data_IF_275760493311
#
_entry.id   IF_275760493311
#
_cell.length_a   1.000
_cell.length_b   1.000
_cell.length_c   1.000
_cell.angle_alpha   90.00
_cell.angle_beta   90.00
_cell.angle_gamma   90.00
#
_symmetry.space_group_name_H-M   'P 1'
#
loop_
_entity.id
_entity.type
_entity.pdbx_description
1 polymer ?
#
# COMPACT_ATOMS: atom_id res chain seq x y z
N UNK A 1 53.65 26.00 20.86
CA UNK A 1 52.18 26.90 21.12
C UNK A 1 51.96 27.08 19.45
N UNK A 2 50.61 26.88 18.86
CA UNK A 2 49.89 27.26 17.64
C UNK A 2 50.45 29.01 16.95
N UNK A 3 51.10 29.29 16.11
CA UNK A 3 51.29 30.49 15.59
C UNK A 3 50.45 31.25 15.86
N UNK A 4 49.11 31.14 15.83
CA UNK A 4 48.04 31.89 15.12
C UNK A 4 46.76 31.39 16.06
N UNK A 5 47.06 31.17 17.69
CA UNK A 5 46.14 31.04 18.75
C UNK A 5 45.50 32.47 18.99
N UNK A 6 43.84 32.74 18.68
CA UNK A 6 43.33 34.19 19.15
C UNK A 6 43.84 34.44 20.46
N UNK A 7 44.00 35.70 20.47
CA UNK A 7 44.04 36.09 22.16
C UNK A 7 42.96 35.83 22.97
N UNK A 8 42.57 35.37 24.28
CA UNK A 8 41.74 35.40 24.98
C UNK A 8 41.24 36.56 25.79
N UNK A 9 40.01 36.80 25.92
CA UNK A 9 39.54 37.89 26.70
C UNK A 9 40.12 38.28 27.88
N UNK A 10 40.67 37.42 28.61
CA UNK A 10 42.12 37.79 29.68
C UNK A 10 43.46 38.35 29.44
N UNK A 11 43.95 37.76 28.41
CA UNK A 11 44.76 38.74 27.70
C UNK A 11 44.87 39.83 27.56
N UNK A 12 43.29 39.79 26.20
CA UNK A 12 43.11 41.42 25.74
C UNK A 12 42.95 42.52 27.21
N UNK A 13 42.08 41.86 27.99
CA UNK A 13 42.35 42.86 29.11
C UNK A 13 43.34 42.96 29.85
N UNK A 14 44.34 42.01 30.08
CA UNK A 14 45.79 42.08 30.20
C UNK A 14 46.86 43.16 29.65
N UNK A 15 46.39 43.04 28.22
CA UNK A 15 47.18 43.74 27.17
C UNK A 15 46.87 45.20 27.56
N UNK A 16 45.29 46.02 28.02
CA UNK A 16 45.10 47.17 28.39
C UNK A 16 45.42 47.77 29.71
N UNK A 17 45.19 46.55 30.55
CA UNK A 17 45.58 47.09 32.07
C UNK A 17 47.02 47.55 31.60
N UNK A 18 47.82 46.71 31.48
CA UNK A 18 49.43 46.94 31.28
C UNK A 18 49.37 48.20 29.98
N UNK A 19 48.85 48.58 29.26
CA UNK A 19 49.11 49.22 28.72
C UNK A 19 48.50 50.94 29.46
N UNK A 20 47.42 51.38 29.96
CA UNK A 20 47.51 51.92 30.66
C UNK A 20 48.34 52.16 32.37
N UNK A 21 48.98 51.62 32.11
CA UNK A 21 50.29 51.35 33.01
C UNK A 21 51.64 51.71 32.48
N UNK A 22 51.35 52.29 31.12
CA UNK A 22 52.86 53.19 30.62
C UNK A 22 53.86 51.62 29.78
N UNK A 23 52.74 50.54 30.09
CA UNK A 23 54.59 49.33 29.96
C UNK A 23 54.52 49.13 28.49
N UNK A 24 56.32 49.21 27.78
CA UNK A 24 56.35 49.32 27.00
C UNK A 24 55.71 47.74 26.11
N UNK A 25 55.35 47.56 24.71
CA UNK A 25 54.69 46.52 24.28
C UNK A 25 55.84 45.56 24.53
N UNK A 26 57.14 45.65 24.11
CA UNK A 26 58.38 44.36 24.43
C UNK A 26 57.77 43.93 25.20
N UNK A 27 57.52 44.36 26.81
CA UNK A 27 57.64 43.59 28.08
C UNK A 27 56.35 43.05 28.14
N UNK A 28 55.26 43.82 27.54
CA UNK A 28 53.98 43.20 27.62
C UNK A 28 54.05 41.97 26.91
N UNK A 29 54.37 41.71 25.42
CA UNK A 29 54.94 40.59 24.54
C UNK A 29 55.57 39.94 25.93
N UNK A 30 56.51 40.09 26.06
CA UNK A 30 57.17 38.81 26.95
C UNK A 30 56.40 38.62 28.35
N UNK A 31 55.58 39.22 28.82
CA UNK A 31 55.01 38.90 30.17
C UNK A 31 53.94 37.94 29.64
N UNK A 32 52.94 38.21 28.30
CA UNK A 32 51.75 37.69 28.32
C UNK A 32 52.70 35.71 27.38
N UNK A 33 53.82 36.22 27.03
CA UNK A 33 54.30 35.41 25.81
C UNK A 33 53.63 34.99 24.55
N UNK A 34 53.48 36.55 23.95
CA UNK A 34 52.66 36.49 22.58
C UNK A 34 53.23 37.17 21.56
N UNK A 35 53.24 37.15 20.37
CA UNK A 35 53.89 38.00 19.42
C UNK A 35 53.64 39.86 19.65
N UNK A 36 54.79 40.29 19.54
CA UNK A 36 54.22 42.29 19.34
C UNK A 36 53.24 42.37 18.63
N UNK A 37 53.18 42.05 16.98
CA UNK A 37 52.52 42.53 16.06
C UNK A 37 51.10 42.31 16.55
N UNK A 38 50.71 41.03 17.08
CA UNK A 38 49.04 40.77 17.95
C UNK A 38 48.91 41.89 18.89
N UNK A 39 49.75 41.94 19.61
CA UNK A 39 49.55 42.88 20.60
C UNK A 39 49.18 44.31 20.22
N UNK A 40 50.19 44.86 19.07
CA UNK A 40 49.72 45.89 18.13
C UNK A 40 48.38 46.13 17.36
N UNK A 41 48.03 44.73 17.52
CA UNK A 41 46.80 44.61 16.34
C UNK A 41 45.75 44.85 16.94
N UNK A 42 45.77 44.35 18.59
CA UNK A 42 44.50 44.50 19.43
C UNK A 42 44.73 46.32 19.95
N UNK A 43 45.75 46.83 20.20
CA UNK A 43 45.72 48.08 20.41
C UNK A 43 45.55 49.06 19.72
N UNK A 44 45.30 48.90 18.34
CA UNK A 44 45.30 49.40 17.23
C UNK A 44 43.87 49.44 16.25
N UNK A 45 43.06 48.25 17.10
CA UNK A 45 41.33 48.03 17.01
C UNK A 45 40.59 49.16 18.14
N UNK A 46 39.92 50.19 17.35
CA UNK A 46 38.92 50.87 18.37
C UNK A 46 37.87 49.93 18.50
N UNK A 47 37.66 50.34 19.35
CA UNK A 47 36.66 49.14 20.48
C UNK A 47 35.48 48.89 19.64
N UNK A 48 35.07 50.20 18.87
CA UNK A 48 33.82 49.77 18.39
C UNK A 48 33.69 48.73 16.40
N UNK A 49 35.26 48.21 16.59
CA UNK A 49 35.78 47.26 15.23
C UNK A 49 34.88 46.37 14.83
N UNK A 50 34.24 46.21 13.69
CA UNK A 50 33.21 45.39 13.51
C UNK A 50 34.08 44.03 13.15
N UNK A 51 34.40 43.35 13.89
CA UNK A 51 35.03 42.06 12.90
C UNK A 51 34.53 41.31 12.23
N UNK A 52 34.82 41.65 10.85
CA UNK A 52 34.10 40.62 9.63
C UNK A 52 34.22 39.10 9.98
N UNK A 53 33.43 38.44 10.07
CA UNK A 53 33.15 36.48 9.92
C UNK A 53 33.46 36.38 8.96
N UNK A 54 34.58 35.19 8.96
CA UNK A 54 35.00 34.31 7.55
C UNK A 54 33.87 33.56 7.26
N UNK A 55 33.51 33.54 5.80
CA UNK A 55 32.65 33.04 5.11
C UNK A 55 32.41 31.50 4.98
N UNK A 56 33.36 30.78 5.70
CA UNK A 56 33.72 29.55 5.88
C UNK A 56 33.72 28.67 4.78
N UNK A 57 33.39 27.46 4.83
CA UNK A 57 33.43 26.73 3.40
C UNK A 57 32.42 26.82 2.62
N UNK A 58 32.13 26.42 1.58
CA UNK A 58 31.68 26.91 0.46
C UNK A 58 30.45 25.27 0.41
N UNK A 59 29.10 26.19 0.61
CA UNK A 59 28.12 24.78 0.85
C UNK A 59 28.45 22.95 -0.37
N UNK A 60 28.29 22.18 -0.47
CA UNK A 60 28.51 21.28 -0.92
C UNK A 60 27.24 21.12 -2.23
N UNK A 61 26.07 21.60 -2.16
CA UNK A 61 24.97 21.50 -3.15
C UNK A 61 24.25 23.51 -3.32
N UNK A 62 24.25 23.43 -4.35
CA UNK A 62 23.59 24.57 -4.89
C UNK A 62 21.66 24.57 -4.50
N UNK A 63 20.83 25.92 -4.58
CA UNK A 63 20.09 26.11 -4.40
C UNK A 63 18.82 25.16 -5.17
N UNK A 64 19.54 24.76 -6.56
CA UNK A 64 19.07 24.72 -7.25
C UNK A 64 18.48 22.66 -6.72
N UNK A 65 19.59 22.52 -6.63
CA UNK A 65 20.34 20.50 -6.14
C UNK A 65 19.15 20.44 -4.79
N UNK A 66 19.10 21.65 -4.10
CA UNK A 66 18.29 21.22 -2.85
C UNK A 66 16.76 21.57 -2.92
N UNK A 67 16.55 21.99 -4.41
CA UNK A 67 14.87 22.20 -4.75
C UNK A 67 14.43 20.47 -5.51
N UNK A 68 15.70 20.11 -5.80
CA UNK A 68 15.19 18.69 -6.69
C UNK A 68 15.55 17.77 -5.97
N UNK A 69 16.47 17.75 -4.61
CA UNK A 69 16.20 16.79 -3.52
C UNK A 69 15.16 16.58 -2.72
N UNK A 70 14.52 17.67 -2.27
CA UNK A 70 13.14 18.10 -1.73
C UNK A 70 11.89 17.68 -2.36
N UNK A 71 12.52 17.82 -4.08
CA UNK A 71 11.22 17.13 -4.78
C UNK A 71 11.36 15.72 -4.51
N UNK A 72 12.49 15.52 -5.04
CA UNK A 72 12.45 13.66 -4.98
C UNK A 72 12.08 13.30 -3.51
N UNK A 73 12.32 13.81 -2.26
CA UNK A 73 11.40 13.45 -1.45
C UNK A 73 10.00 13.56 -1.59
N UNK A 74 9.67 14.25 -1.47
CA UNK A 74 8.19 14.52 -1.31
C UNK A 74 7.25 13.98 -2.48
N UNK A 75 7.90 13.31 -3.63
CA UNK A 75 6.79 12.35 -4.84
C UNK A 75 7.29 11.08 -4.99
N UNK A 76 8.58 10.49 -3.69
CA UNK A 76 9.06 9.06 -3.83
C UNK A 76 8.80 8.87 -3.04
N UNK A 77 8.17 7.49 -2.41
CA UNK A 77 8.45 6.57 -1.25
C UNK A 77 9.85 5.83 -0.60
N UNK A 78 10.93 6.59 -1.41
CA UNK A 78 12.28 5.92 -1.49
C UNK A 78 13.55 6.22 -0.15
N UNK A 79 14.20 5.15 -0.03
CA UNK A 79 15.13 5.64 1.22
C UNK A 79 15.97 6.81 0.72
N UNK A 80 16.81 6.94 2.14
CA UNK A 80 17.61 8.36 1.72
C UNK A 80 18.59 8.38 0.69
N UNK A 81 19.47 6.62 0.44
CA UNK A 81 20.34 6.40 0.33
C UNK A 81 20.02 6.04 -1.40
N UNK A 82 18.95 5.20 -1.52
CA UNK A 82 18.40 5.29 -2.97
C UNK A 82 18.03 6.68 -3.52
N UNK A 83 17.52 7.47 -2.60
CA UNK A 83 17.72 9.09 -3.25
C UNK A 83 18.85 10.05 -4.00
N UNK A 84 19.83 9.28 -2.82
CA UNK A 84 21.45 10.05 -3.48
C UNK A 84 21.76 9.22 -4.59
N UNK A 85 21.41 8.09 -4.84
CA UNK A 85 21.87 7.51 -5.65
C UNK A 85 21.03 7.62 -6.86
N UNK A 86 19.98 7.77 -6.83
CA UNK A 86 19.18 8.62 -8.25
C UNK A 86 19.10 9.95 -8.82
N UNK A 87 19.69 10.71 -7.69
CA UNK A 87 20.20 12.05 -8.29
C UNK A 87 21.04 12.30 -9.17
N UNK A 88 20.78 13.19 -10.41
CA UNK A 88 21.95 13.36 -11.58
C UNK A 88 23.06 14.02 -11.26
N UNK A 89 23.57 14.17 -10.30
CA UNK A 89 24.73 14.77 -9.35
C UNK A 89 25.06 13.66 -8.04
N UNK A 90 26.53 13.59 -7.78
CA UNK A 90 27.06 12.89 -6.90
C UNK A 90 27.02 13.27 -5.30
N UNK A 91 26.14 13.01 -4.83
CA UNK A 91 26.04 13.47 -3.19
C UNK A 91 25.92 12.38 -2.51
N UNK A 92 26.33 12.65 -1.23
CA UNK A 92 26.23 11.54 -0.20
C UNK A 92 24.87 11.62 0.46
N UNK A 93 24.49 10.59 1.13
CA UNK A 93 23.35 10.26 1.67
C UNK A 93 23.45 11.16 2.92
N UNK A 94 24.40 11.71 3.97
CA UNK A 94 24.38 12.14 4.68
C UNK A 94 24.30 13.68 4.65
N UNK A 95 24.49 14.13 3.33
CA UNK A 95 24.64 15.61 2.80
C UNK A 95 22.86 15.64 2.70
N UNK A 96 22.20 14.51 1.82
CA UNK A 96 21.00 14.66 1.28
C UNK A 96 20.00 14.52 2.60
N UNK A 97 20.02 14.04 3.71
CA UNK A 97 19.56 14.20 5.29
C UNK A 97 19.71 15.23 5.90
N UNK A 98 21.20 16.29 5.71
CA UNK A 98 21.17 17.41 6.99
C UNK A 98 20.51 18.41 5.66
N UNK A 99 20.06 18.30 4.47
CA UNK A 99 18.99 18.85 3.36
C UNK A 99 17.78 18.99 4.03
N UNK A 100 16.94 17.93 3.92
CA UNK A 100 16.30 17.50 4.46
C UNK A 100 15.78 18.12 6.07
N UNK A 101 17.06 17.68 6.64
CA UNK A 101 16.28 18.95 8.03
C UNK A 101 16.24 19.86 8.46
N UNK A 102 17.30 20.39 7.72
CA UNK A 102 17.03 21.88 7.14
C UNK A 102 15.92 22.81 6.70
N UNK A 103 15.27 22.21 5.92
CA UNK A 103 13.65 22.28 5.26
C UNK A 103 12.84 22.51 6.28
N UNK A 104 12.49 23.49 6.03
CA UNK A 104 11.07 24.00 6.89
C UNK A 104 9.58 23.28 7.13
N UNK A 105 10.00 22.36 5.49
CA UNK A 105 8.57 21.32 5.24
C UNK A 105 8.94 20.01 5.39
N UNK A 106 9.75 19.72 5.11
CA UNK A 106 9.49 18.42 5.91
C UNK A 106 9.85 17.93 7.27
N UNK A 107 9.05 17.21 7.97
CA UNK A 107 8.85 16.83 9.20
C UNK A 107 8.99 15.22 9.19
N UNK A 108 10.03 14.35 10.16
CA UNK A 108 10.63 13.48 10.34
C UNK A 108 9.48 12.71 10.90
N UNK A 109 8.50 12.07 10.29
CA UNK A 109 7.91 11.26 10.88
C UNK A 109 8.23 9.32 10.95
N UNK A 110 8.22 8.81 11.58
CA UNK A 110 8.45 7.35 11.90
C UNK A 110 6.99 6.64 11.91
N UNK A 111 7.71 6.01 10.80
CA UNK A 111 7.04 4.98 10.10
C UNK A 111 5.81 4.07 10.73
N UNK A 112 4.63 3.90 11.27
CA UNK A 112 3.77 3.28 12.49
C UNK A 112 3.84 1.83 11.35
N UNK A 113 4.77 1.01 11.90
CA UNK A 113 4.88 -0.56 11.73
C UNK A 113 3.11 -0.74 11.00
N UNK A 114 3.22 -1.59 9.93
CA UNK A 114 2.05 -2.36 10.00
C UNK A 114 1.44 -3.36 10.87
N UNK A 115 0.49 -3.63 12.36
CA UNK A 115 0.16 -4.23 13.12
C UNK A 115 0.51 -5.60 12.07
N UNK A 116 1.05 -6.53 13.00
CA UNK A 116 0.67 -7.68 12.34
C UNK A 116 -0.77 -8.27 12.43
N UNK A 117 -0.78 -8.84 11.56
CA UNK A 117 -3.07 -9.55 11.34
C UNK A 117 -3.21 -9.88 12.69
N UNK A 118 -3.61 -9.53 13.09
CA UNK A 118 -4.33 -10.26 14.92
C UNK A 118 -4.87 -11.20 14.62
N UNK A 119 -5.09 -12.12 15.36
CA UNK A 119 -6.10 -13.29 14.94
C UNK A 119 -7.22 -13.08 14.70
N UNK A 120 -8.25 -12.32 15.36
CA UNK A 120 -9.55 -12.00 14.36
C UNK A 120 -9.61 -11.27 12.81
N UNK A 121 -8.09 -10.46 12.21
CA UNK A 121 -8.00 -9.86 11.37
C UNK A 121 -7.85 -10.93 10.19
N UNK A 122 -7.39 -12.19 10.88
CA UNK A 122 -7.06 -13.64 10.13
C UNK A 122 -8.22 -14.04 9.96
N UNK A 123 -9.20 -14.29 11.10
CA UNK A 123 -10.32 -15.26 10.84
C UNK A 123 -10.85 -14.60 10.15
N UNK A 124 -11.22 -12.89 9.81
CA UNK A 124 -12.28 -11.96 8.83
C UNK A 124 -11.58 -12.17 7.94
N UNK A 125 -10.58 -12.90 7.78
CA UNK A 125 -10.01 -12.09 6.02
C UNK A 125 -10.37 -14.04 5.16
N UNK A 126 -9.80 -15.11 6.39
CA UNK A 126 -10.50 -16.44 6.17
C UNK A 126 -12.19 -16.52 6.32
N UNK A 127 -12.77 -15.38 7.27
CA UNK A 127 -14.81 -15.22 6.77
C UNK A 127 -14.72 -14.80 5.59
N UNK A 128 -13.65 -13.86 5.11
CA UNK A 128 -13.71 -12.59 3.94
C UNK A 128 -14.06 -13.51 2.99
N UNK A 129 -12.44 -14.38 2.67
CA UNK A 129 -11.74 -15.51 1.57
C UNK A 129 -13.05 -16.28 1.52
N UNK A 130 -14.08 -17.22 2.65
CA UNK A 130 -15.12 -18.07 2.77
C UNK A 130 -16.47 -17.17 2.94
N UNK A 131 -16.57 -15.96 2.39
CA UNK A 131 -17.20 -15.49 1.82
C UNK A 131 -17.57 -15.65 0.42
N UNK A 132 -18.16 -17.21 0.76
CA UNK A 132 -18.58 -17.54 -0.70
C UNK A 132 -18.84 -16.06 -1.38
N UNK A 133 -18.75 -16.31 -2.83
CA UNK A 133 -19.48 -15.12 -3.63
C UNK A 133 -21.60 -15.56 -3.79
N UNK A 134 -21.66 -14.70 -2.87
CA UNK A 134 -23.44 -14.66 -2.43
C UNK A 134 -24.10 -14.14 -3.72
N UNK A 135 -25.00 -14.96 -3.94
CA UNK A 135 -25.78 -14.37 -5.21
C UNK A 135 -26.96 -13.60 -4.19
N UNK A 136 -26.98 -12.41 -4.19
CA UNK A 136 -28.68 -11.65 -3.54
C UNK A 136 -29.19 -11.60 -4.26
N UNK A 137 -30.54 -11.84 -3.57
CA UNK A 137 -31.73 -11.80 -3.74
C UNK A 137 -32.13 -12.16 -5.70
N UNK A 138 -31.66 -13.08 -5.80
CA UNK A 138 -32.18 -14.10 -6.65
C UNK A 138 -33.58 -14.87 -7.46
N UNK A 139 -34.19 -14.05 -8.11
CA UNK A 139 -35.31 -14.47 -7.67
C UNK A 139 -35.90 -15.79 -9.09
N UNK A 140 -36.95 -16.39 -9.08
CA UNK A 140 -37.68 -17.81 -9.54
C UNK A 140 -38.83 -17.79 -9.43
N UNK A 141 -39.50 -18.98 -10.16
CA UNK A 141 -40.54 -19.79 -9.91
C UNK A 141 -39.80 -21.23 -10.65
N UNK A 142 -39.72 -22.15 -10.00
CA UNK A 142 -40.19 -23.31 -10.33
C UNK A 142 -41.19 -23.84 -11.17
N UNK A 143 -41.38 -24.09 -12.25
CA UNK A 143 -42.46 -23.95 -13.39
C UNK A 143 -42.16 -24.62 -14.85
N UNK A 144 -42.65 -26.17 -15.09
CA UNK A 144 -42.23 -26.87 -16.15
C UNK A 144 -43.05 -26.57 -17.34
N UNK A 145 -42.53 -26.37 -18.48
CA UNK A 145 -43.55 -25.81 -20.17
C UNK A 145 -44.57 -27.12 -20.45
N UNK A 146 -43.42 -28.40 -19.80
CA UNK A 146 -43.84 -30.03 -20.65
C UNK A 146 -45.04 -30.29 -19.19
N UNK A 147 -45.35 -29.94 -18.18
CA UNK A 147 -46.64 -29.97 -17.05
C UNK A 147 -47.89 -29.29 -17.17
N UNK A 148 -49.07 -29.82 -17.47
CA UNK A 148 -49.93 -28.46 -16.32
C UNK A 148 -50.14 -28.10 -15.24
N UNK A 149 -51.14 -27.05 -14.80
CA UNK A 149 -50.48 -26.33 -13.99
C UNK A 149 -50.85 -27.29 -12.71
N UNK A 150 -52.01 -28.16 -12.45
CA UNK A 150 -52.14 -29.10 -11.60
C UNK A 150 -51.14 -29.81 -11.66
N UNK A 151 -50.62 -30.33 -12.14
CA UNK A 151 -49.00 -31.17 -11.61
C UNK A 151 -47.81 -30.47 -11.71
N UNK A 152 -47.87 -29.06 -12.35
CA UNK A 152 -47.20 -28.03 -11.55
C UNK A 152 -47.22 -27.88 -10.03
N UNK A 153 -48.02 -27.47 -9.97
CA UNK A 153 -48.61 -27.33 -8.14
C UNK A 153 -48.37 -28.40 -7.23
N UNK A 154 -48.63 -29.60 -7.81
CA UNK A 154 -48.62 -30.71 -7.17
C UNK A 154 -46.99 -31.05 -7.15
N UNK A 155 -46.36 -30.83 -8.13
CA UNK A 155 -44.96 -31.30 -8.22
C UNK A 155 -44.04 -29.96 -7.35
N UNK A 156 -44.55 -29.04 -7.73
CA UNK A 156 -43.24 -27.58 -7.11
C UNK A 156 -43.93 -27.31 -5.87
N UNK A 157 -44.78 -27.28 -5.67
CA UNK A 157 -46.00 -27.18 -4.62
C UNK A 157 -45.66 -25.26 -4.47
N UNK A 158 -45.00 -25.10 -3.21
CA UNK A 158 -44.96 -23.31 -2.72
C UNK A 158 -44.00 -22.72 -4.03
N UNK A 159 -42.90 -23.59 -4.26
CA UNK A 159 -42.28 -23.22 -5.42
C UNK A 159 -42.63 -22.46 -6.60
N UNK A 160 -44.27 -23.32 -6.97
CA UNK A 160 -44.46 -22.67 -7.65
C UNK A 160 -45.34 -21.51 -7.93
N UNK A 161 -45.50 -20.81 -7.00
CA UNK A 161 -46.23 -19.35 -6.58
C UNK A 161 -46.07 -18.25 -7.80
N UNK A 162 -47.21 -18.20 -8.78
CA UNK A 162 -47.12 -17.27 -9.97
C UNK A 162 -46.41 -16.04 -9.98
N UNK A 163 -46.16 -15.77 -9.02
CA UNK A 163 -45.52 -14.23 -8.80
C UNK A 163 -43.81 -14.48 -8.28
N UNK A 164 -43.38 -16.34 -8.38
CA UNK A 164 -42.48 -16.41 -7.85
C UNK A 164 -42.07 -16.11 -6.09
N UNK A 165 -40.79 -16.41 -5.98
CA UNK A 165 -40.19 -16.08 -4.75
C UNK A 165 -38.79 -15.92 -4.99
N UNK A 166 -37.71 -15.97 -4.07
CA UNK A 166 -36.27 -15.09 -4.53
C UNK A 166 -35.30 -15.82 -3.25
N UNK A 167 -33.90 -16.48 -2.55
CA UNK A 167 -33.49 -16.75 -2.54
C UNK A 167 -31.58 -15.95 -2.34
N UNK A 168 -30.93 -15.79 -1.25
CA UNK A 168 -29.79 -15.45 -1.35
C UNK A 168 -28.28 -16.95 -1.45
N UNK A 169 -28.56 -17.29 -3.10
CA UNK A 169 -27.59 -18.28 -3.39
C UNK A 169 -26.11 -17.79 -2.29
N UNK A 170 -25.70 -19.33 -2.05
CA UNK A 170 -24.21 -19.36 -2.09
C UNK A 170 -23.46 -20.17 -2.74
N UNK A 171 -22.73 -19.63 -3.53
CA UNK A 171 -22.11 -20.99 -4.76
C UNK A 171 -20.24 -20.42 -4.15
N UNK A 172 -20.19 -21.69 -4.07
CA UNK A 172 -18.64 -22.23 -3.49
C UNK A 172 -18.28 -22.99 -5.04
N UNK A 173 -17.20 -22.00 -5.39
CA UNK A 173 -16.33 -23.02 -6.34
C UNK A 173 -15.13 -23.77 -6.24
N UNK A 174 -14.76 -24.75 -6.49
CA UNK A 174 -13.65 -25.59 -6.22
C UNK A 174 -12.82 -25.72 -7.83
N UNK A 175 -11.60 -25.25 -7.46
CA UNK A 175 -10.50 -25.74 -8.47
C UNK A 175 -9.45 -26.98 -8.50
N UNK A 176 -8.99 -27.89 -9.03
CA UNK A 176 -8.06 -28.25 -9.04
C UNK A 176 -6.60 -28.44 -9.81
N UNK A 177 -5.87 -28.29 -9.35
CA UNK A 177 -4.22 -28.86 -10.41
C UNK A 177 -3.14 -28.69 -9.57
N UNK A 178 -1.80 -28.82 -10.59
CA UNK A 178 -0.90 -29.00 -9.82
C UNK A 178 -0.81 -27.37 -9.60
N UNK A 179 0.66 -27.76 -8.17
CA UNK A 179 0.81 -26.18 -7.64
C UNK A 179 2.04 -26.09 -8.70
N UNK A 180 1.89 -24.47 -8.60
CA UNK A 180 3.33 -24.14 -9.38
C UNK A 180 4.08 -23.65 -8.24
N UNK A 181 5.17 -24.34 -8.74
CA UNK A 181 6.60 -24.66 -8.30
C UNK A 181 7.29 -23.38 -7.54
N UNK A 182 7.36 -22.02 -8.26
CA UNK A 182 7.81 -20.64 -7.91
C UNK A 182 6.85 -20.20 -6.79
N UNK A 183 5.34 -20.25 -6.70
CA UNK A 183 4.37 -19.22 -6.41
C UNK A 183 3.64 -20.05 -5.50
N UNK A 184 3.58 -21.26 -5.78
CA UNK A 184 2.88 -22.26 -4.68
C UNK A 184 1.24 -22.83 -4.92
N UNK A 185 0.88 -21.60 -6.02
CA UNK A 185 -0.37 -21.71 -6.12
C UNK A 185 -1.02 -22.84 -7.05
N UNK A 186 -2.04 -23.25 -7.19
CA UNK A 186 -2.83 -23.75 -8.04
C UNK A 186 -3.14 -22.99 -9.03
N UNK A 187 -3.75 -21.90 -8.89
CA UNK A 187 -4.48 -20.62 -9.74
C UNK A 187 -4.71 -19.79 -8.59
N UNK A 188 -4.47 -17.94 -9.36
CA UNK A 188 -4.10 -17.26 -9.03
C UNK A 188 -5.84 -16.99 -7.56
N UNK A 189 -6.25 -16.33 -6.96
CA UNK A 189 -6.91 -16.17 -6.16
C UNK A 189 -7.97 -15.02 -6.91
N UNK A 190 -6.91 -13.75 -7.17
CA UNK A 190 -7.93 -12.81 -7.95
C UNK A 190 -8.12 -13.15 -9.67
N UNK A 191 -7.40 -14.00 -10.16
CA UNK A 191 -8.08 -14.18 -11.52
C UNK A 191 -9.26 -15.09 -11.15
N UNK A 192 -9.28 -15.86 -10.35
CA UNK A 192 -10.13 -16.77 -10.19
C UNK A 192 -12.07 -16.08 -9.69
N UNK A 193 -11.30 -14.93 -8.71
CA UNK A 193 -12.45 -14.20 -8.45
C UNK A 193 -13.00 -13.24 -9.31
N UNK A 194 -12.09 -12.87 -10.60
CA UNK A 194 -12.81 -12.01 -11.68
C UNK A 194 -13.60 -12.58 -12.86
N UNK A 195 -13.37 -14.00 -12.55
CA UNK A 195 -13.64 -15.09 -13.87
C UNK A 195 -15.54 -15.56 -13.10
N UNK A 196 -15.52 -15.86 -11.62
CA UNK A 196 -16.58 -15.78 -10.77
C UNK A 196 -17.70 -14.64 -10.96
N UNK A 197 -16.78 -13.42 -11.50
CA UNK A 197 -17.42 -11.78 -11.04
C UNK A 197 -18.61 -12.00 -12.27
N UNK A 198 -17.66 -12.16 -13.44
CA UNK A 198 -18.39 -12.26 -14.63
C UNK A 198 -19.05 -12.89 -15.20
N UNK A 199 -19.03 -14.73 -14.54
CA UNK A 199 -19.26 -15.86 -15.24
C UNK A 199 -20.53 -15.65 -14.47
N UNK A 200 -20.70 -15.33 -13.12
CA UNK A 200 -21.59 -15.96 -12.38
C UNK A 200 -22.67 -14.45 -11.76
N UNK A 201 -21.50 -13.78 -11.30
CA UNK A 201 -22.19 -12.47 -10.80
C UNK A 201 -23.21 -11.56 -11.02
N UNK A 202 -22.39 -11.24 -12.82
CA UNK A 202 -23.47 -10.08 -13.69
C UNK A 202 -23.88 -11.00 -13.98
N UNK A 203 -24.46 -12.08 -14.40
CA UNK A 203 -25.49 -13.13 -14.84
C UNK A 203 -26.65 -13.11 -13.94
N UNK A 204 -26.75 -13.71 -12.72
CA UNK A 204 -27.42 -13.90 -11.79
C UNK A 204 -27.40 -12.86 -10.79
N UNK A 205 -26.78 -12.36 -10.50
CA UNK A 205 -26.81 -11.37 -9.01
C UNK A 205 -27.86 -10.58 -9.41
N UNK A 206 -28.74 -10.18 -8.50
CA UNK A 206 -30.29 -9.39 -8.49
C UNK A 206 -31.23 -9.76 -9.33
N UNK A 207 -31.67 -10.74 -10.16
CA UNK A 207 -31.98 -11.07 -11.75
C UNK A 207 -32.95 -12.44 -10.88
N UNK A 208 -34.07 -12.01 -12.16
CA UNK A 208 -35.12 -13.37 -12.10
C UNK A 208 -34.60 -14.30 -13.38
N UNK A 209 -34.29 -15.83 -12.56
CA UNK A 209 -33.50 -16.48 -13.18
C UNK A 209 -34.21 -16.76 -14.79
N UNK A 210 -35.81 -16.98 -14.42
CA UNK A 210 -36.13 -17.92 -15.69
C UNK A 210 -36.60 -16.16 -16.54
N UNK A 211 -37.18 -15.02 -16.13
CA UNK A 211 -37.07 -13.92 -17.19
C UNK A 211 -35.92 -13.43 -17.54
N UNK A 212 -34.83 -13.38 -16.96
CA UNK A 212 -33.61 -12.46 -16.98
C UNK A 212 -32.60 -13.29 -17.74
N UNK A 213 -32.74 -14.16 -17.47
CA UNK A 213 -31.03 -15.45 -18.01
C UNK A 213 -31.91 -16.34 -19.07
N UNK A 214 -31.40 -16.06 -20.36
CA UNK A 214 -31.87 -16.84 -21.57
C UNK A 214 -31.83 -18.63 -21.23
N UNK A 215 -30.31 -18.84 -20.55
CA UNK A 215 -30.79 -20.64 -20.22
C UNK A 215 -32.35 -21.36 -19.47
N UNK A 216 -32.55 -20.53 -18.65
CA UNK A 216 -34.12 -20.48 -17.75
C UNK A 216 -35.14 -20.95 -18.64
N UNK A 217 -35.22 -19.88 -19.80
CA UNK A 217 -36.69 -20.22 -20.61
C UNK A 217 -37.04 -21.05 -20.46
N UNK A 218 -36.39 -21.88 -21.14
CA UNK A 218 -36.97 -23.44 -21.50
C UNK A 218 -36.35 -24.86 -20.11
N UNK A 219 -35.80 -24.02 -19.40
CA UNK A 219 -34.74 -25.05 -18.89
C UNK A 219 -35.42 -24.34 -16.87
N UNK A 220 -36.36 -25.43 -16.40
CA UNK A 220 -36.77 -25.16 -14.79
C UNK A 220 -35.49 -24.83 -13.93
N UNK A 221 -35.85 -23.51 -13.19
CA UNK A 221 -34.56 -23.18 -12.51
C UNK A 221 -34.50 -23.64 -11.33
N UNK A 222 -34.76 -25.19 -10.92
CA UNK A 222 -34.03 -25.81 -9.59
C UNK A 222 -32.35 -25.60 -9.27
N UNK A 223 -32.28 -25.81 -8.27
CA UNK A 223 -31.07 -25.81 -7.87
C UNK A 223 -29.97 -26.24 -8.28
N UNK A 224 -30.44 -27.61 -9.19
CA UNK A 224 -29.46 -28.38 -10.00
C UNK A 224 -28.91 -27.87 -11.16
N UNK A 225 -30.38 -27.39 -11.61
CA UNK A 225 -29.93 -26.60 -13.46
C UNK A 225 -28.86 -25.61 -13.03
N UNK A 226 -29.19 -24.92 -12.39
CA UNK A 226 -28.48 -23.62 -11.82
C UNK A 226 -26.78 -24.05 -11.68
N UNK A 227 -26.95 -25.03 -11.47
CA UNK A 227 -25.37 -25.73 -11.09
C UNK A 227 -24.68 -26.30 -12.15
N UNK A 228 -25.62 -26.90 -12.72
CA UNK A 228 -25.70 -27.03 -14.40
C UNK A 228 -25.00 -25.93 -14.92
N UNK A 229 -25.47 -24.79 -14.71
CA UNK A 229 -25.44 -23.55 -15.75
C UNK A 229 -24.21 -22.79 -15.33
N UNK A 230 -23.98 -22.95 -14.16
CA UNK A 230 -22.90 -21.96 -13.07
C UNK A 230 -21.49 -22.88 -13.80
N UNK A 231 -21.86 -24.39 -13.73
CA UNK A 231 -20.21 -25.51 -14.25
C UNK A 231 -20.22 -24.90 -15.51
N UNK A 232 -21.31 -24.43 -16.68
CA UNK A 232 -20.89 -24.65 -18.22
C UNK A 232 -20.46 -23.43 -18.41
N UNK A 233 -20.77 -22.01 -17.43
CA UNK A 233 -19.98 -20.83 -17.91
C UNK A 233 -18.82 -20.89 -17.23
N UNK A 234 -18.14 -21.54 -16.13
CA UNK A 234 -17.00 -21.21 -15.66
C UNK A 234 -15.81 -22.61 -16.26
N UNK A 235 -16.48 -23.65 -16.87
CA UNK A 235 -15.56 -24.75 -17.74
C UNK A 235 -15.31 -23.75 -18.73
N UNK A 236 -16.34 -22.98 -19.92
CA UNK A 236 -16.08 -22.24 -21.08
C UNK A 236 -14.69 -20.98 -20.36
N UNK A 237 -14.68 -20.52 -19.24
CA UNK A 237 -13.72 -19.42 -19.00
C UNK A 237 -12.34 -19.80 -17.58
N UNK A 238 -12.45 -21.25 -17.32
CA UNK A 238 -11.36 -21.84 -16.35
C UNK A 238 -10.77 -22.93 -17.83
N UNK A 239 -9.45 -22.94 -17.47
CA UNK A 239 -8.24 -23.97 -18.22
C UNK A 239 -9.36 -25.59 -18.19
N UNK A 240 -9.17 -26.09 -18.95
CA UNK A 240 -9.52 -27.41 -19.13
C UNK A 240 -8.89 -28.72 -18.11
N UNK A 241 -10.08 -28.78 -17.26
CA UNK A 241 -9.55 -29.75 -16.41
C UNK A 241 -9.52 -29.30 -14.67
N UNK A 242 -9.19 -28.11 -15.23
CA UNK A 242 -9.17 -27.29 -13.73
C UNK A 242 -10.21 -26.86 -12.91
N UNK A 243 -11.64 -26.92 -13.45
CA UNK A 243 -12.71 -27.11 -12.73
C UNK A 243 -13.22 -28.51 -11.99
N UNK A 244 -13.50 -28.63 -10.73
CA UNK A 244 -13.47 -29.56 -10.00
C UNK A 244 -14.96 -29.64 -9.66
N UNK A 245 -15.59 -28.80 -8.46
CA UNK A 245 -17.05 -29.07 -8.12
C UNK A 245 -17.63 -27.58 -7.76
N UNK A 246 -19.10 -27.55 -8.42
CA UNK A 246 -19.72 -26.77 -8.02
C UNK A 246 -20.52 -26.59 -6.73
N UNK A 247 -20.54 -26.10 -5.81
CA UNK A 247 -21.56 -26.22 -4.85
C UNK A 247 -22.87 -25.26 -4.65
N UNK A 248 -23.69 -25.16 -4.62
CA UNK A 248 -25.12 -24.18 -4.26
C UNK A 248 -25.59 -24.63 -3.10
N UNK A 249 -25.70 -23.35 -2.52
CA UNK A 249 -26.83 -23.36 -1.35
C UNK A 249 -27.61 -22.78 -1.67
N UNK A 250 -29.19 -23.04 -2.04
CA UNK A 250 -30.26 -22.47 -1.79
C UNK A 250 -30.55 -21.78 -0.49
N UNK A 251 -30.67 -22.53 0.37
CA UNK A 251 -31.06 -22.40 1.85
C UNK A 251 -29.77 -22.96 2.46
N UNK A 252 -29.98 -22.50 3.61
CA UNK A 252 -29.06 -23.08 4.82
C UNK A 252 -28.98 -24.68 4.87
N UNK A 253 -30.42 -25.02 4.59
CA UNK A 253 -30.94 -26.26 4.57
C UNK A 253 -30.94 -27.25 3.21
N UNK A 254 -30.88 -26.51 2.03
CA UNK A 254 -30.76 -27.01 0.81
C UNK A 254 -29.59 -26.65 -0.22
N UNK A 255 -28.85 -27.92 -0.29
CA UNK A 255 -27.70 -28.33 -0.72
C UNK A 255 -27.19 -28.90 -2.14
N UNK A 256 -26.78 -27.84 -2.53
CA UNK A 256 -26.64 -29.14 -4.17
C UNK A 256 -24.97 -29.01 -4.55
N UNK A 257 -24.32 -30.16 -5.10
CA UNK A 257 -22.88 -30.35 -5.38
C UNK A 257 -22.78 -30.58 -6.92
N UNK A 258 -22.18 -30.10 -7.65
CA UNK A 258 -22.23 -30.77 -9.25
C UNK A 258 -20.45 -30.94 -9.50
N UNK A 259 -20.34 -31.60 -10.18
CA UNK A 259 -18.57 -32.19 -10.44
C UNK A 259 -18.52 -32.50 -12.24
N UNK A 260 -19.66 -31.93 -12.87
CA UNK A 260 -19.33 -32.12 -14.02
C UNK A 260 -20.01 -33.32 -15.07
N UNK A 261 -20.75 -35.11 -14.06
CA UNK A 261 -20.74 -35.81 -14.48
C UNK A 261 -22.66 -35.34 -14.94
N UNK A 262 -22.80 -34.96 -16.16
CA UNK A 262 -24.15 -34.88 -17.06
C UNK A 262 -24.31 -36.12 -18.12
N UNK A 263 -25.35 -37.00 -17.55
CA UNK A 263 -26.11 -37.63 -18.75
C UNK A 263 -26.17 -36.94 -20.06
N UNK A 264 -25.40 -36.79 -21.14
CA UNK A 264 -25.43 -36.65 -22.59
C UNK A 264 -26.42 -37.75 -23.01
N UNK A 265 -27.75 -37.58 -22.74
CA UNK A 265 -28.89 -38.06 -23.72
C UNK A 265 -27.85 -37.67 -25.46
#
# INVERSE_FOLDING_TARGET
>A
MARNAQFSAADIAKIWRLKTQNVKVFDIAKQIKRSRSGIYEILSKDTNSIVKKRSGRPRKTSQRQDREILRAVSTQKKSILEIARNLAFPISRSTVHRRIQSSKFHRYRRMRRTPMLKLHHRKARVLWAKKVHALDGAAHRLHSPHLNDEENRLLYGKCNNPNGHGHNYKVEVTVKGKLDKKTGMVMNITDLKEIMQKTIMELLDHKHLDKDVPYFKDTVSTTENVSVFIWNQLSNSLPTGMLHCVKIHETDKNVVKFYGEYFKN
#
